data_IF_876414815852
#
_entry.id   IF_876414815852
#
_cell.length_a   1.000
_cell.length_b   1.000
_cell.length_c   1.000
_cell.angle_alpha   90.00
_cell.angle_beta   90.00
_cell.angle_gamma   90.00
#
_symmetry.space_group_name_H-M   'P 1'
#
loop_
_entity.id
_entity.type
_entity.pdbx_description
1 polymer ?
#
# COMPACT_ATOMS: atom_id res chain seq x y z
N UNK A 1 21.67 -15.39 -9.92
CA UNK A 1 21.04 -14.57 -8.69
C UNK A 1 19.54 -13.93 -8.82
N UNK A 2 18.47 -15.10 -7.83
CA UNK A 2 17.33 -14.61 -8.57
C UNK A 2 17.17 -13.13 -8.29
N UNK A 3 17.16 -12.64 -9.52
CA UNK A 3 16.49 -10.71 -9.06
C UNK A 3 15.21 -10.61 -8.27
N UNK A 4 15.29 -10.78 -7.08
CA UNK A 4 13.61 -10.39 -6.37
C UNK A 4 12.86 -9.44 -7.11
N UNK A 5 12.38 -10.01 -7.39
CA UNK A 5 10.97 -10.04 -7.96
C UNK A 5 9.75 -9.21 -7.25
N UNK A 6 10.47 -7.49 -7.12
CA UNK A 6 9.99 -6.50 -6.40
C UNK A 6 8.76 -5.83 -6.80
N UNK A 7 7.67 -5.41 -6.35
CA UNK A 7 6.31 -5.04 -6.60
C UNK A 7 5.90 -4.20 -5.42
N UNK A 8 5.18 -3.28 -6.05
CA UNK A 8 4.11 -2.17 -4.97
C UNK A 8 2.61 -2.90 -5.30
N UNK A 9 2.70 -2.28 -3.88
CA UNK A 9 0.94 -2.72 -3.59
C UNK A 9 0.58 -1.49 -2.81
N UNK A 10 -1.09 -1.73 -2.91
CA UNK A 10 -2.08 -0.92 -1.85
C UNK A 10 -2.11 -2.01 -0.86
N UNK A 11 -1.82 -2.06 0.68
CA UNK A 11 -2.18 -2.69 1.67
C UNK A 11 -3.17 -1.62 2.27
N UNK A 12 -4.26 -2.51 2.58
CA UNK A 12 -5.99 -2.48 3.55
C UNK A 12 -5.58 -3.03 4.78
N UNK A 13 -6.02 -2.32 5.67
CA UNK A 13 -5.55 -3.01 7.29
C UNK A 13 -6.95 -2.67 7.94
N UNK A 14 -7.46 -3.40 8.54
CA UNK A 14 -9.12 -3.54 9.78
C UNK A 14 -9.06 -2.59 10.51
N UNK A 15 -8.03 -1.96 10.84
CA UNK A 15 -8.13 -0.85 11.92
C UNK A 15 -8.43 0.63 11.16
N UNK A 16 -10.29 0.97 10.75
CA UNK A 16 -10.61 2.78 9.97
C UNK A 16 -10.29 2.26 8.05
N UNK A 17 -10.30 1.18 7.74
CA UNK A 17 -9.41 1.36 6.71
C UNK A 17 -8.36 2.03 5.94
N UNK A 18 -7.85 2.06 7.24
CA UNK A 18 -6.48 2.30 7.04
C UNK A 18 -5.44 1.66 5.53
N UNK A 19 -4.62 2.52 5.12
CA UNK A 19 -4.28 1.93 4.17
C UNK A 19 -2.62 2.50 4.37
N UNK A 20 -1.77 1.59 3.23
CA UNK A 20 -0.54 1.85 2.86
C UNK A 20 0.29 1.58 1.97
N UNK A 21 1.03 1.93 1.30
CA UNK A 21 2.72 1.47 0.08
C UNK A 21 2.54 0.14 1.37
N UNK A 22 2.73 -0.88 0.28
CA UNK A 22 3.65 -1.74 0.40
C UNK A 22 5.19 -2.42 -0.63
N UNK A 23 6.01 -1.91 -0.57
CA UNK A 23 6.96 -2.47 -1.40
C UNK A 23 7.73 -4.31 -0.81
N UNK A 24 6.99 -5.16 -1.51
CA UNK A 24 7.54 -6.74 -1.03
C UNK A 24 7.93 -7.56 -2.21
N UNK A 25 8.68 -8.75 -2.27
CA UNK A 25 8.92 -9.24 -3.17
C UNK A 25 7.73 -10.37 -3.62
N UNK A 26 7.68 -10.66 -5.04
CA UNK A 26 6.45 -11.86 -4.81
C UNK A 26 6.35 -12.74 -3.62
N UNK A 27 5.44 -13.20 -3.49
CA UNK A 27 5.50 -14.56 -2.60
C UNK A 27 6.68 -14.43 -1.60
N UNK A 28 6.23 -13.10 -0.72
CA UNK A 28 7.21 -12.98 0.51
C UNK A 28 7.17 -13.82 1.41
N UNK A 29 8.16 -14.48 1.91
CA UNK A 29 8.11 -15.27 2.95
C UNK A 29 7.62 -14.52 3.90
N UNK A 30 6.46 -15.81 5.05
CA UNK A 30 6.29 -15.07 6.45
C UNK A 30 6.44 -14.64 7.39
N UNK A 31 8.33 -15.21 7.77
CA UNK A 31 9.53 -15.29 8.62
C UNK A 31 10.04 -13.68 8.11
N UNK A 32 9.73 -13.49 7.11
CA UNK A 32 11.38 -12.93 6.75
C UNK A 32 10.52 -11.06 6.88
N UNK A 33 11.29 -10.05 7.48
CA UNK A 33 11.09 -8.91 7.92
C UNK A 33 11.42 -8.29 6.23
N UNK A 34 11.35 -8.59 5.18
CA UNK A 34 11.51 -8.28 3.72
C UNK A 34 10.41 -7.38 2.84
N UNK A 35 9.43 -6.90 3.50
CA UNK A 35 8.49 -6.06 2.88
C UNK A 35 9.13 -4.56 3.61
N UNK A 36 8.58 -3.58 3.18
CA UNK A 36 8.79 -2.22 3.54
C UNK A 36 7.31 -1.20 3.26
N UNK A 37 6.66 -0.89 4.68
CA UNK A 37 6.02 -0.44 4.77
C UNK A 37 5.89 0.98 4.54
N UNK A 38 5.18 1.58 3.53
CA UNK A 38 5.56 3.37 3.91
C UNK A 38 3.90 3.51 4.06
N UNK A 39 4.07 4.12 5.19
CA UNK A 39 2.58 4.67 5.54
C UNK A 39 2.69 6.31 6.22
N UNK A 40 1.83 6.93 5.57
CA UNK A 40 1.43 8.86 5.78
C UNK A 40 1.05 8.34 7.28
N UNK A 41 1.46 9.49 7.42
CA UNK A 41 0.66 10.21 9.45
C UNK A 41 1.04 12.02 9.23
N UNK A 42 0.56 12.32 9.92
CA UNK A 42 0.64 13.97 10.11
C UNK A 42 1.13 14.34 11.72
N UNK A 43 1.99 15.47 12.05
CA UNK A 43 2.46 16.45 12.83
C UNK A 43 1.34 17.78 12.60
N UNK A 44 0.90 18.25 14.07
CA UNK A 44 0.47 19.58 13.82
C UNK A 44 1.52 20.48 14.42
N UNK A 45 2.52 20.87 13.89
CA UNK A 45 3.33 22.23 14.23
C UNK A 45 2.96 22.83 15.70
N UNK A 46 3.63 23.83 16.42
CA UNK A 46 3.53 24.33 17.29
C UNK A 46 2.34 25.82 16.86
N UNK A 47 2.90 25.76 15.15
CA UNK A 47 2.19 27.05 14.84
C UNK A 47 1.01 26.67 14.40
N UNK A 48 -0.04 25.51 14.63
CA UNK A 48 -1.11 25.16 14.27
C UNK A 48 -1.45 24.39 12.85
N UNK A 49 -0.20 24.45 12.26
CA UNK A 49 0.44 24.02 10.78
C UNK A 49 0.37 22.58 10.87
N UNK A 50 -0.41 21.72 10.09
CA UNK A 50 -0.40 20.54 9.70
C UNK A 50 0.77 20.07 8.43
N UNK A 51 1.88 19.08 9.16
CA UNK A 51 2.87 18.52 8.20
C UNK A 51 2.65 16.82 8.26
N UNK A 52 2.98 16.75 7.02
CA UNK A 52 2.74 15.03 6.55
C UNK A 52 3.85 14.85 6.23
N UNK A 53 3.96 13.46 6.21
CA UNK A 53 5.05 12.65 6.65
C UNK A 53 4.74 11.27 6.35
N UNK A 54 6.07 10.51 5.72
CA UNK A 54 6.25 9.45 5.21
C UNK A 54 6.94 8.68 6.82
N UNK A 55 6.19 7.64 7.35
CA UNK A 55 7.08 6.74 8.18
C UNK A 55 7.25 5.42 6.74
N UNK A 56 8.56 5.07 6.22
CA UNK A 56 9.51 4.15 6.42
C UNK A 56 9.11 2.48 7.52
N UNK A 57 8.60 1.62 6.97
CA UNK A 57 9.51 0.58 7.98
C UNK A 57 9.13 -0.72 7.53
N UNK A 58 10.54 -1.36 7.68
CA UNK A 58 10.66 -3.03 7.76
C UNK A 58 9.55 -3.56 8.67
N UNK A 59 8.46 -4.27 8.10
CA UNK A 59 7.61 -5.19 8.28
C UNK A 59 7.50 -6.43 8.40
N UNK A 60 6.91 -7.61 9.02
CA UNK A 60 6.50 -8.93 7.93
C UNK A 60 5.40 -8.63 7.11
N UNK A 61 5.47 -9.23 6.53
CA UNK A 61 4.57 -8.70 4.70
C UNK A 61 2.71 -9.27 5.31
N UNK A 62 2.63 -10.11 5.96
CA UNK A 62 1.48 -10.57 6.91
C UNK A 62 1.52 -10.48 8.51
N UNK A 63 0.37 -9.51 8.76
CA UNK A 63 0.09 -8.66 10.00
C UNK A 63 -1.65 -9.30 10.47
N UNK A 64 -1.76 -9.49 11.33
CA UNK A 64 -3.30 -9.41 12.14
C UNK A 64 -4.13 -8.42 11.71
N UNK A 65 -3.05 -6.95 10.93
CA UNK A 65 -4.43 -6.30 10.88
C UNK A 65 -4.11 -6.26 9.40
N UNK A 66 -3.83 -6.40 8.80
CA UNK A 66 -3.44 -6.61 7.00
C UNK A 66 -4.52 -7.40 6.33
N UNK A 67 -5.49 -7.46 6.15
CA UNK A 67 -6.85 -7.97 5.51
C UNK A 67 -6.85 -8.21 3.82
N UNK A 68 -6.35 -7.35 3.12
CA UNK A 68 -6.18 -7.79 2.08
C UNK A 68 -4.77 -6.53 1.11
N UNK A 69 -4.29 -7.08 -0.20
CA UNK A 69 -3.53 -6.19 -0.96
C UNK A 69 -4.32 -6.19 -2.29
N UNK A 70 -3.76 -4.89 -2.91
CA UNK A 70 -3.96 -4.26 -4.20
C UNK A 70 -2.72 -4.45 -4.92
N UNK A 71 -2.30 -5.71 -5.92
CA UNK A 71 -0.86 -5.33 -6.54
C UNK A 71 -1.09 -4.27 -7.56
N UNK A 72 -0.18 -3.43 -7.75
CA UNK A 72 -0.17 -2.24 -8.79
C UNK A 72 0.50 -2.11 -10.27
N UNK A 73 2.09 -2.88 -9.94
CA UNK A 73 2.64 -2.89 -10.81
C UNK A 73 4.15 -3.58 -10.01
N UNK A 74 4.86 -4.01 -11.09
CA UNK A 74 6.41 -4.94 -11.14
C UNK A 74 7.42 -3.46 -10.90
N UNK A 75 8.53 -3.70 -9.93
CA UNK A 75 9.68 -2.61 -9.66
C UNK A 75 10.36 -3.02 -10.40
N UNK A 76 10.83 -1.90 -11.54
CA UNK A 76 12.37 -2.50 -12.49
C UNK A 76 13.41 -2.43 -11.43
N UNK A 77 14.57 -3.10 -12.58
CA UNK A 77 15.99 -3.12 -11.59
C UNK A 77 16.54 -1.43 -11.56
N UNK A 78 16.78 -0.99 -10.08
CA UNK A 78 17.28 0.25 -10.01
C UNK A 78 16.14 1.17 -8.99
N UNK A 79 14.99 0.67 -8.84
CA UNK A 79 14.04 1.46 -8.03
C UNK A 79 13.94 0.57 -6.21
N UNK A 80 14.84 1.14 -5.42
CA UNK A 80 15.07 0.51 -4.33
C UNK A 80 13.90 1.31 -3.28
N UNK A 81 14.37 0.54 -2.30
CA UNK A 81 13.24 0.88 -1.09
C UNK A 81 13.26 2.51 -0.83
N UNK A 82 14.57 3.18 -0.52
CA UNK A 82 14.83 4.10 -0.27
C UNK A 82 14.54 5.12 -1.39
N UNK A 83 14.85 4.92 -2.90
CA UNK A 83 14.29 5.53 -3.80
C UNK A 83 12.82 5.45 -3.79
N UNK A 84 12.02 4.74 -3.26
CA UNK A 84 10.36 4.75 -3.59
C UNK A 84 10.21 6.04 -2.44
N UNK A 85 10.83 5.90 -0.99
CA UNK A 85 11.01 6.70 0.48
C UNK A 85 10.87 7.81 -0.44
N UNK A 86 11.99 8.19 -1.18
CA UNK A 86 12.23 9.46 -1.39
C UNK A 86 11.29 10.61 -2.73
N UNK A 87 11.24 9.74 -3.26
CA UNK A 87 9.66 9.85 -4.15
C UNK A 87 8.49 10.77 -3.42
N UNK A 88 8.11 9.64 -2.27
CA UNK A 88 6.96 9.86 -1.93
C UNK A 88 7.24 10.65 -0.64
N UNK A 89 8.15 11.17 -0.10
CA UNK A 89 8.58 12.62 0.52
C UNK A 89 8.36 13.71 -0.39
N UNK A 90 8.29 13.54 -1.65
CA UNK A 90 8.14 14.89 -2.74
C UNK A 90 6.88 15.23 -2.88
N UNK A 91 5.94 14.30 -2.65
CA UNK A 91 4.43 14.53 -2.84
C UNK A 91 4.05 15.48 -2.48
N UNK A 92 3.05 16.85 -2.79
CA UNK A 92 2.42 17.48 -2.17
C UNK A 92 1.21 16.66 -1.20
N UNK A 93 0.83 17.03 -0.28
CA UNK A 93 -0.70 15.87 0.39
C UNK A 93 -1.34 17.25 0.71
N UNK A 94 -2.40 17.21 -0.21
CA UNK A 94 -3.50 18.37 0.07
C UNK A 94 -3.98 18.42 1.42
N UNK A 95 -4.46 19.38 1.91
CA UNK A 95 -4.44 19.92 3.20
C UNK A 95 -6.49 19.77 2.94
N UNK A 96 -6.85 19.39 2.74
CA UNK A 96 -8.37 18.77 2.97
C UNK A 96 -9.60 19.54 4.30
N UNK A 97 -10.14 20.21 4.12
CA UNK A 97 -10.48 20.85 5.27
C UNK A 97 -10.88 20.34 6.53
N UNK A 98 -10.49 19.87 7.40
CA UNK A 98 -10.57 18.43 8.24
C UNK A 98 -11.74 19.04 9.72
N UNK A 99 -12.77 18.53 9.03
CA UNK A 99 -13.66 18.11 10.27
C UNK A 99 -13.67 16.79 10.55
N UNK A 100 -13.02 16.66 12.19
CA UNK A 100 -12.62 15.99 12.97
C UNK A 100 -13.22 14.16 12.86
N UNK A 101 -12.43 13.49 13.33
CA UNK A 101 -12.54 11.40 13.57
C UNK A 101 -12.45 10.98 12.38
N UNK A 102 -12.87 11.21 10.92
CA UNK A 102 -12.51 10.05 9.82
C UNK A 102 -11.11 10.62 9.37
N UNK A 103 -10.24 9.51 9.51
CA UNK A 103 -8.65 8.89 9.13
C UNK A 103 -8.44 9.90 7.73
N UNK A 104 -8.29 11.03 7.76
CA UNK A 104 -7.73 11.64 6.55
C UNK A 104 -6.90 10.28 4.97
N UNK A 105 -6.66 9.44 5.65
CA UNK A 105 -5.30 8.75 5.15
C UNK A 105 -5.65 7.54 4.29
N UNK A 106 -7.16 7.53 3.95
CA UNK A 106 -7.69 6.80 3.17
C UNK A 106 -7.30 6.92 1.42
N UNK A 107 -7.74 8.00 1.41
CA UNK A 107 -8.24 8.54 0.23
C UNK A 107 -6.90 8.99 -0.29
N UNK A 108 -6.27 10.24 0.55
CA UNK A 108 -5.08 11.48 0.08
C UNK A 108 -3.55 9.91 0.01
N UNK A 109 -3.26 8.88 0.81
CA UNK A 109 -2.70 8.21 0.02
C UNK A 109 -2.34 8.06 -1.26
N UNK A 110 -3.61 7.75 -1.90
CA UNK A 110 -3.79 6.55 -3.48
C UNK A 110 -3.57 7.74 -4.07
N UNK A 111 -3.92 9.62 -3.85
CA UNK A 111 -4.04 9.99 -4.69
C UNK A 111 -2.33 10.15 -4.54
N UNK A 112 -1.74 10.39 -3.86
CA UNK A 112 0.10 10.38 -3.64
C UNK A 112 0.72 9.66 -4.50
N UNK A 113 0.26 8.50 -4.91
CA UNK A 113 0.68 7.25 -6.00
C UNK A 113 0.48 7.60 -7.45
N UNK A 114 -1.18 8.11 -7.28
CA UNK A 114 -1.23 8.67 -9.15
C UNK A 114 -0.43 10.06 -9.08
N UNK A 115 -0.54 10.68 -8.34
CA UNK A 115 0.29 12.30 -8.48
C UNK A 115 2.00 11.94 -8.69
N UNK A 116 2.61 11.55 -7.89
CA UNK A 116 3.37 11.50 -7.63
C UNK A 116 4.75 9.65 -8.06
N UNK A 117 4.08 8.86 -7.83
CA UNK A 117 4.70 7.43 -7.84
C UNK A 117 4.17 6.37 -8.97
N UNK A 118 4.61 5.73 -9.86
CA UNK A 118 6.07 5.99 -10.33
C UNK A 118 5.47 5.77 -11.98
N UNK A 119 6.72 6.82 -12.61
CA UNK A 119 6.42 6.64 -13.88
C UNK A 119 8.23 5.79 -14.19
N UNK A 120 8.34 4.46 -13.85
CA UNK A 120 9.57 3.82 -14.27
C UNK A 120 9.41 3.45 -16.04
N UNK A 121 10.35 4.67 -17.05
CA UNK A 121 10.45 4.99 -18.20
C UNK A 121 9.76 3.90 -18.62
N UNK A 122 8.33 3.99 -19.29
CA UNK A 122 7.73 4.12 -20.53
C UNK A 122 6.87 2.66 -20.20
N UNK A 123 6.89 1.57 -19.08
CA UNK A 123 6.42 0.58 -19.09
C UNK A 123 5.82 0.54 -16.89
N UNK A 124 5.18 1.88 -16.84
CA UNK A 124 4.75 2.35 -15.72
C UNK A 124 3.02 2.04 -15.48
N UNK A 125 2.68 2.09 -14.33
CA UNK A 125 1.16 2.11 -14.60
C UNK A 125 1.35 4.02 -14.63
N UNK A 126 0.34 4.41 -15.42
CA UNK A 126 -0.12 5.48 -15.57
C UNK A 126 -1.08 5.84 -15.27
N UNK A 127 -1.51 6.20 -14.12
CA UNK A 127 -3.06 6.49 -13.41
C UNK A 127 -3.09 7.99 -13.25
N UNK A 128 -4.20 8.77 -13.76
CA UNK A 128 -4.43 9.84 -13.57
C UNK A 128 -5.26 10.42 -12.00
N UNK A 129 -5.14 11.39 -11.24
CA UNK A 129 -5.88 11.32 -10.30
C UNK A 129 -7.23 10.61 -10.21
N UNK A 130 -7.92 11.03 -10.95
CA UNK A 130 -9.24 10.71 -11.18
C UNK A 130 -9.25 9.39 -11.43
N UNK A 131 -8.55 8.63 -11.86
CA UNK A 131 -8.04 6.80 -11.91
C UNK A 131 -8.11 6.47 -10.45
N UNK A 132 -6.73 7.46 -9.80
CA UNK A 132 -6.46 6.83 -8.54
C UNK A 132 -7.52 6.01 -7.97
N UNK A 133 -8.77 7.47 -7.40
CA UNK A 133 -9.64 7.17 -6.30
C UNK A 133 -10.71 5.82 -6.74
N UNK A 134 -10.68 5.62 -8.31
CA UNK A 134 -11.28 4.60 -8.86
C UNK A 134 -10.51 2.82 -8.38
N UNK A 135 -9.09 3.05 -8.87
CA UNK A 135 -8.23 2.17 -8.55
C UNK A 135 -8.40 1.69 -6.82
N UNK A 136 -8.37 2.77 -6.00
CA UNK A 136 -8.59 2.80 -4.32
C UNK A 136 -9.83 2.28 -4.28
N UNK A 137 -11.07 2.78 -4.27
CA UNK A 137 -12.05 1.72 -4.05
C UNK A 137 -12.46 0.93 -4.55
N UNK A 138 -11.86 0.79 -5.71
CA UNK A 138 -11.81 -1.02 -6.18
C UNK A 138 -11.56 -1.78 -5.67
N UNK A 139 -9.99 -1.60 -4.73
CA UNK A 139 -9.18 -2.51 -3.67
C UNK A 139 -9.80 -2.33 -2.08
N UNK A 140 -10.49 -1.50 -2.35
CA UNK A 140 -11.34 -1.14 -0.70
C UNK A 140 -12.64 -2.10 -0.86
N UNK A 141 -13.30 -2.35 -2.20
CA UNK A 141 -14.52 -3.27 -2.12
C UNK A 141 -13.67 -4.32 -1.84
N UNK A 142 -12.87 -4.75 -2.77
CA UNK A 142 -12.19 -5.98 -2.68
C UNK A 142 -11.87 -6.78 -1.13
N UNK A 143 -10.92 -5.98 -0.29
CA UNK A 143 -11.52 -5.96 1.02
C UNK A 143 -12.12 -6.26 1.75
N UNK A 144 -13.16 -5.44 1.88
CA UNK A 144 -14.28 -5.48 2.82
C UNK A 144 -15.09 -6.65 3.21
N UNK A 145 -14.75 -8.25 2.86
CA UNK A 145 -15.00 -9.41 3.00
C UNK A 145 -14.15 -9.63 3.71
N UNK A 146 -13.25 -9.35 3.68
CA UNK A 146 -12.09 -9.61 4.69
C UNK A 146 -11.94 -8.91 6.07
N UNK A 147 -12.47 -7.82 6.51
CA UNK A 147 -12.34 -6.91 7.26
C UNK A 147 -12.51 -7.84 8.65
N UNK A 148 -13.99 -8.00 8.55
CA UNK A 148 -14.56 -8.90 9.90
C UNK A 148 -13.52 -10.17 10.16
N UNK A 149 -12.68 -10.80 9.10
CA UNK A 149 -12.02 -11.69 9.15
C UNK A 149 -10.59 -11.27 9.55
N UNK A 150 -10.16 -10.19 10.05
CA UNK A 150 -8.53 -9.57 9.88
C UNK A 150 -8.22 -10.37 11.37
N UNK A 151 -9.06 -11.11 12.49
CA UNK A 151 -8.43 -11.69 13.41
C UNK A 151 -7.98 -13.61 12.98
N UNK A 152 -8.70 -13.91 11.91
CA UNK A 152 -8.54 -15.04 11.15
C UNK A 152 -7.42 -15.85 10.90
N UNK A 153 -6.91 -16.81 11.31
CA UNK A 153 -5.46 -17.22 11.64
C UNK A 153 -4.99 -17.26 9.80
N UNK A 154 -6.53 -17.72 9.18
CA UNK A 154 -6.28 -17.81 7.78
C UNK A 154 -5.64 -17.29 6.80
N UNK A 155 -6.05 -15.75 6.64
CA UNK A 155 -5.33 -14.65 6.27
C UNK A 155 -3.91 -14.42 6.62
N UNK A 156 -3.40 -15.34 7.85
CA UNK A 156 -1.95 -14.98 8.39
C UNK A 156 -1.08 -16.10 7.25
N UNK A 157 -2.15 -17.15 6.68
CA UNK A 157 -1.23 -17.83 5.94
C UNK A 157 -1.71 -17.70 4.30
N UNK A 158 -2.15 -17.04 3.81
CA UNK A 158 -2.94 -16.58 2.48
C UNK A 158 -3.32 -15.33 2.68
N UNK A 159 -2.81 -14.12 1.81
CA UNK A 159 -3.49 -12.71 2.04
C UNK A 159 -3.96 -12.74 0.72
N UNK A 160 -5.54 -12.32 0.80
CA UNK A 160 -6.13 -11.72 -0.05
C UNK A 160 -5.43 -10.73 -1.18
N UNK A 161 -5.41 -11.10 -2.80
CA UNK A 161 -4.78 -10.27 -3.34
C UNK A 161 -6.14 -9.76 -4.53
N UNK A 162 -5.48 -8.81 -4.76
CA UNK A 162 -6.49 -8.22 -6.78
C UNK A 162 -5.44 -7.59 -7.32
N UNK A 163 -6.04 -7.28 -8.37
CA UNK A 163 -5.47 -5.98 -9.59
C UNK A 163 -6.05 -4.51 -9.10
N UNK A 164 -5.32 -3.63 -9.97
CA UNK A 164 -6.11 -2.45 -10.13
C UNK A 164 -7.79 -2.71 -10.67
N UNK A 165 -7.96 -3.89 -11.17
CA UNK A 165 -9.22 -3.80 -11.68
C UNK A 165 -10.12 -4.64 -10.60
N UNK A 166 -9.50 -5.07 -9.00
CA UNK A 166 -10.36 -5.60 -8.16
C UNK A 166 -10.34 -7.19 -8.28
N UNK A 167 -9.86 -7.68 -9.47
CA UNK A 167 -10.09 -9.21 -9.33
C UNK A 167 -8.47 -9.76 -8.92
N UNK A 168 -9.06 -10.62 -8.40
CA UNK A 168 -8.60 -12.00 -7.40
C UNK A 168 -7.13 -12.43 -7.98
N UNK A 169 -5.98 -12.17 -7.34
CA UNK A 169 -4.45 -12.94 -7.65
C UNK A 169 -3.74 -13.77 -6.99
N UNK A 170 -3.89 -15.00 -7.01
CA UNK A 170 -3.70 -16.03 -5.65
C UNK A 170 -2.18 -16.30 -6.21
N UNK A 171 -0.87 -15.22 -6.65
CA UNK A 171 -0.09 -15.92 -6.67
C UNK A 171 0.84 -14.96 -6.19
N UNK A 172 0.54 -13.77 -5.72
CA UNK A 172 1.27 -12.59 -5.39
C UNK A 172 1.54 -12.51 -3.61
N UNK A 173 0.50 -13.30 -3.02
CA UNK A 173 0.70 -13.82 -1.59
C UNK A 173 0.01 -14.97 -1.66
N UNK A 174 0.89 -15.96 -1.89
CA UNK A 174 0.14 -17.84 -1.64
C UNK A 174 0.18 -18.02 -0.61
N UNK A 175 -0.91 -18.87 -0.45
CA UNK A 175 -0.79 -19.84 0.60
C UNK A 175 0.18 -20.75 1.02
N UNK A 176 1.23 -20.73 2.46
CA UNK A 176 2.02 -21.71 2.78
C UNK A 176 1.89 -22.98 2.47
N UNK A 177 2.90 -23.28 0.71
CA UNK A 177 3.36 -24.92 0.43
C UNK A 177 3.64 -25.65 2.09
N UNK A 178 2.67 -26.06 2.21
CA UNK A 178 2.63 -27.29 3.24
C UNK A 178 4.04 -28.89 3.17
#
# INVERSE_FOLDING_TARGET
MVSDKNRLYIAYYSRGFHTAILFAPKGPPFKNQNTTRYHIYYTVLESGEVEWHYEEKLVFPRTQKLVAVMFLFKITPGWTRRAIGDILQKVPVPVENQSKWECPHSNTQWKLVAAGAINPGSEGLHISAGEAEGVWRKGLTFAEPYRVKSWDPELQYALPTCDITGSSIRTEFPARSR
#
